data_IF_925626943427
#
_entry.id   IF_925626943427
#
_cell.length_a   1.000
_cell.length_b   1.000
_cell.length_c   1.000
_cell.angle_alpha   90.00
_cell.angle_beta   90.00
_cell.angle_gamma   90.00
#
_symmetry.space_group_name_H-M   'P 1'
#
loop_
_entity.id
_entity.type
_entity.pdbx_description
1 polymer ?
#
# COMPACT_ATOMS: atom_id res chain seq x y z
N UNK A 1 15.50 -14.47 -18.92
CA UNK A 1 15.50 -13.30 -18.08
C UNK A 1 14.67 -13.02 -16.96
N UNK A 2 14.73 -12.73 -15.69
CA UNK A 2 13.75 -11.85 -15.01
C UNK A 2 13.12 -10.78 -16.03
N UNK A 3 12.03 -10.20 -15.75
CA UNK A 3 11.65 -9.07 -16.39
C UNK A 3 11.37 -8.03 -15.32
N UNK A 4 11.75 -6.40 -15.30
CA UNK A 4 12.25 -5.57 -14.41
C UNK A 4 10.90 -4.23 -14.72
N UNK A 5 10.05 -3.79 -14.21
CA UNK A 5 9.16 -2.91 -14.45
C UNK A 5 9.92 -1.89 -12.86
N UNK A 6 10.36 -0.78 -13.50
CA UNK A 6 10.85 0.56 -12.71
C UNK A 6 9.92 1.41 -12.42
N UNK A 7 9.16 1.35 -10.82
CA UNK A 7 8.10 2.39 -10.24
C UNK A 7 8.84 3.14 -9.39
N UNK A 8 8.44 4.62 -9.50
CA UNK A 8 8.58 5.61 -8.43
C UNK A 8 8.11 5.38 -7.34
N UNK A 9 9.30 5.22 -6.27
CA UNK A 9 8.87 4.93 -4.85
C UNK A 9 8.74 6.61 -4.13
N UNK A 10 8.54 7.66 -4.72
CA UNK A 10 8.47 8.74 -3.74
C UNK A 10 6.65 8.56 -3.52
N UNK A 11 6.60 8.85 -1.71
CA UNK A 11 5.73 9.19 -1.21
C UNK A 11 4.69 8.03 -0.54
N UNK A 12 5.17 6.94 -1.33
CA UNK A 12 4.24 5.28 -1.09
C UNK A 12 4.08 5.26 0.64
N UNK A 13 5.11 5.50 1.07
CA UNK A 13 5.12 5.05 2.88
C UNK A 13 3.95 5.68 3.65
N UNK A 14 3.33 7.15 3.12
CA UNK A 14 2.79 8.12 3.44
C UNK A 14 1.24 7.86 3.28
N UNK A 15 1.05 6.92 2.31
CA UNK A 15 -0.37 6.73 1.95
C UNK A 15 -1.49 5.45 2.46
N UNK A 16 -2.43 5.37 3.65
CA UNK A 16 -2.81 4.66 3.69
C UNK A 16 -3.37 3.60 2.13
N UNK A 17 -3.32 2.27 2.45
CA UNK A 17 -3.38 1.27 1.12
C UNK A 17 -4.88 1.07 1.04
N UNK A 18 -5.94 1.06 2.36
CA UNK A 18 -7.09 0.64 2.39
C UNK A 18 -8.17 1.65 1.88
N UNK A 19 -7.54 3.45 2.80
CA UNK A 19 -8.91 4.39 2.31
C UNK A 19 -7.87 5.44 1.46
N UNK A 20 -6.61 5.37 1.05
CA UNK A 20 -5.67 5.95 0.24
C UNK A 20 -5.64 7.38 1.11
N UNK A 21 -6.15 7.61 2.43
CA UNK A 21 -5.56 8.86 3.10
C UNK A 21 -3.92 8.84 3.29
N UNK A 22 -3.74 10.30 3.27
CA UNK A 22 -2.19 10.64 3.90
C UNK A 22 -2.19 10.36 5.26
N UNK A 23 -0.87 9.89 5.37
CA UNK A 23 -0.91 9.58 6.91
C UNK A 23 0.54 10.25 7.31
N UNK A 24 0.82 11.01 8.16
CA UNK A 24 2.47 11.36 8.81
C UNK A 24 2.84 10.36 9.22
N UNK A 25 3.89 9.52 9.10
CA UNK A 25 4.86 8.42 8.84
C UNK A 25 5.79 8.97 10.91
N UNK A 26 5.28 8.97 12.03
CA UNK A 26 5.49 9.11 13.01
C UNK A 26 6.64 8.02 13.97
N UNK A 27 6.75 6.24 13.27
CA UNK A 27 7.42 5.09 13.70
C UNK A 27 7.69 4.73 12.69
N UNK A 28 8.45 3.14 13.22
CA UNK A 28 8.27 1.79 12.21
C UNK A 28 7.10 1.48 11.94
N UNK A 29 5.61 1.61 13.15
CA UNK A 29 4.12 1.28 12.55
C UNK A 29 4.00 2.33 11.90
N UNK A 30 3.10 2.04 10.86
CA UNK A 30 2.13 2.59 9.92
C UNK A 30 0.67 2.22 10.57
N UNK A 31 0.30 3.37 11.18
CA UNK A 31 -1.13 3.64 11.91
C UNK A 31 -2.26 4.60 11.47
N UNK A 32 -3.17 4.08 10.25
CA UNK A 32 -4.19 4.97 9.77
C UNK A 32 -5.45 5.25 10.79
N UNK A 33 -5.52 6.77 11.03
CA UNK A 33 -6.46 7.08 12.20
C UNK A 33 -7.99 7.05 11.77
N UNK A 34 -7.75 6.98 10.16
CA UNK A 34 -9.47 7.07 9.52
C UNK A 34 -9.74 5.91 9.46
N UNK A 35 -9.34 4.37 9.11
CA UNK A 35 -9.59 2.88 9.05
C UNK A 35 -9.19 2.13 9.67
N UNK A 36 -8.42 2.81 10.69
CA UNK A 36 -7.57 1.74 11.48
C UNK A 36 -7.12 0.92 11.42
N UNK A 37 -6.32 1.21 9.87
CA UNK A 37 -5.80 0.36 9.41
C UNK A 37 -4.16 0.41 10.11
N UNK A 38 -3.21 -0.83 10.57
CA UNK A 38 -2.43 -0.85 11.57
C UNK A 38 -1.37 -2.02 10.77
N UNK A 39 -0.11 -1.44 10.32
CA UNK A 39 0.86 -2.27 9.99
C UNK A 39 2.74 -2.21 9.90
N UNK A 40 3.57 -2.67 9.89
CA UNK A 40 4.40 -2.82 9.60
C UNK A 40 4.87 -1.14 8.16
N UNK A 41 5.74 -0.33 8.40
CA UNK A 41 5.59 0.71 7.24
C UNK A 41 6.26 0.34 6.06
N UNK A 42 7.55 -0.46 6.38
CA UNK A 42 7.86 -1.68 4.81
C UNK A 42 6.82 -2.29 4.13
N UNK A 43 6.26 -3.25 4.83
CA UNK A 43 4.99 -3.62 4.46
C UNK A 43 4.29 -2.73 3.92
N UNK A 44 3.85 -1.77 4.64
CA UNK A 44 2.91 -0.12 3.50
C UNK A 44 3.62 -0.11 2.54
N UNK A 45 4.67 -0.20 2.21
CA UNK A 45 5.91 0.61 1.23
C UNK A 45 5.53 -0.15 -0.35
N UNK A 46 5.55 -1.76 0.42
CA UNK A 46 5.35 -2.43 -0.40
C UNK A 46 4.37 -2.60 -1.44
N UNK A 47 2.97 -2.64 -0.65
CA UNK A 47 2.04 -2.38 -0.91
C UNK A 47 1.60 -1.34 -1.60
N UNK A 48 2.26 -0.45 -1.19
CA UNK A 48 1.93 0.86 -2.28
C UNK A 48 2.86 0.88 -3.06
N UNK A 49 3.48 0.11 -3.77
CA UNK A 49 4.35 -0.07 -4.55
C UNK A 49 3.84 -0.75 -5.77
N UNK A 50 3.28 -1.72 -5.26
CA UNK A 50 2.16 -2.79 -6.15
C UNK A 50 0.97 -1.95 -6.56
N UNK A 51 0.03 -1.04 -5.95
CA UNK A 51 -0.56 -0.44 -6.07
C UNK A 51 -0.34 0.44 -6.93
N UNK A 52 0.93 1.65 -6.90
CA UNK A 52 1.27 1.68 -8.49
C UNK A 52 1.32 1.43 -9.26
N UNK A 53 1.99 0.07 -9.92
CA UNK A 53 1.98 -0.72 -10.65
C UNK A 53 0.75 -0.98 -11.25
N UNK A 54 -0.02 -1.22 -10.72
CA UNK A 54 -1.51 -1.85 -10.85
C UNK A 54 -2.15 -0.85 -12.06
N UNK A 55 -2.41 0.83 -10.39
CA UNK A 55 -2.97 1.83 -11.37
C UNK A 55 -2.17 2.17 -12.92
N UNK A 56 -1.08 2.05 -12.64
CA UNK A 56 0.28 2.94 -13.91
C UNK A 56 -0.86 1.70 -15.57
N UNK A 57 -1.21 0.63 -14.78
CA UNK A 57 -1.62 -0.49 -15.75
C UNK A 57 -3.04 -0.59 -15.69
N UNK A 58 -3.54 0.53 -14.92
CA UNK A 58 -5.61 0.30 -15.54
C UNK A 58 -6.11 -0.42 -14.68
N UNK A 59 -5.46 -1.47 -13.51
CA UNK A 59 -6.18 -2.07 -13.07
C UNK A 59 -6.75 -1.73 -11.88
N UNK A 60 -7.31 -2.38 -10.58
CA UNK A 60 -7.86 -1.56 -9.65
C UNK A 60 -7.41 -3.10 -8.28
N UNK A 61 -6.67 -2.45 -7.56
CA UNK A 61 -6.19 -3.00 -6.34
C UNK A 61 -7.43 -2.98 -5.30
N UNK A 62 -7.85 -4.15 -3.90
CA UNK A 62 -7.95 -3.58 -3.24
C UNK A 62 -7.63 -4.31 -1.78
N UNK A 63 -6.98 -3.24 -0.70
CA UNK A 63 -6.27 -3.95 -0.05
C UNK A 63 -7.25 -4.03 1.52
N UNK A 64 -7.40 -4.83 2.21
CA UNK A 64 -8.46 -5.29 3.06
C UNK A 64 -7.70 -5.43 4.42
N UNK A 65 -8.36 -4.54 5.41
CA UNK A 65 -7.74 -4.55 7.09
C UNK A 65 -7.64 -6.06 7.59
N UNK A 66 -6.78 -6.47 7.82
CA UNK A 66 -7.13 -8.04 8.15
C UNK A 66 -6.51 -7.63 9.71
N UNK A 67 -6.49 -7.66 10.77
CA UNK A 67 -5.59 -7.33 12.06
C UNK A 67 -4.06 -8.25 12.26
N UNK A 68 -3.73 -9.11 11.49
CA UNK A 68 -2.77 -9.97 11.24
C UNK A 68 -1.74 -9.96 10.10
N UNK A 69 -2.61 -9.69 9.09
CA UNK A 69 -2.07 -9.87 7.23
C UNK A 69 -2.89 -9.19 6.84
N UNK A 70 -2.30 -8.14 5.57
CA UNK A 70 -3.12 -7.60 4.88
C UNK A 70 -3.22 -8.43 3.22
N UNK A 71 -4.74 -8.91 2.94
CA UNK A 71 -5.35 -9.47 2.19
C UNK A 71 -4.91 -8.18 0.79
N UNK A 72 -4.53 -8.55 -0.37
CA UNK A 72 -4.67 -7.94 -1.29
C UNK A 72 -5.71 -8.64 -2.13
N UNK A 73 -6.61 -7.87 -3.07
CA UNK A 73 -7.65 -8.73 -4.10
C UNK A 73 -7.50 -7.83 -5.62
N UNK A 74 -7.20 -8.66 -6.38
CA UNK A 74 -7.03 -7.65 -7.37
C UNK A 74 -8.57 -7.68 -8.80
N UNK A 75 -9.07 -6.52 -9.04
CA UNK A 75 -10.50 -6.76 -9.44
C UNK A 75 -10.12 -6.69 -11.20
N UNK A 76 -10.54 -7.46 -11.85
CA UNK A 76 -10.80 -7.40 -13.07
C UNK A 76 -11.52 -6.65 -13.93
#
# INVERSE_FOLDING_TARGET
GIEFAQINERGTSSICPVCGKKVKPNDRTFRCKQCGYVQDRDVVGSIQILNKYFQDNSLNLRVENHPIVSSVLVGH
#
